data_IF_820470106117
#
_entry.id   IF_820470106117
#
_cell.length_a   1.000
_cell.length_b   1.000
_cell.length_c   1.000
_cell.angle_alpha   90.00
_cell.angle_beta   90.00
_cell.angle_gamma   90.00
#
_symmetry.space_group_name_H-M   'P 1'
#
loop_
_entity.id
_entity.type
_entity.pdbx_description
1 polymer ?
#
# COMPACT_ATOMS: atom_id res chain seq x y z
N UNK A 1 -10.62 -31.22 14.96
CA UNK A 1 -11.23 -29.61 15.33
C UNK A 1 -12.66 -29.50 15.64
N UNK A 2 -12.38 -29.69 16.81
CA UNK A 2 -14.03 -29.29 17.56
C UNK A 2 -14.78 -28.06 17.00
N UNK A 3 -16.22 -27.99 17.08
CA UNK A 3 -16.60 -26.71 16.68
C UNK A 3 -15.89 -25.64 17.61
N UNK A 4 -15.75 -25.73 19.01
CA UNK A 4 -15.72 -25.17 20.18
C UNK A 4 -14.38 -24.31 19.47
N UNK A 5 -13.04 -25.14 19.07
CA UNK A 5 -12.07 -24.81 18.75
C UNK A 5 -11.97 -23.34 17.62
N UNK A 6 -12.90 -24.01 16.39
CA UNK A 6 -13.10 -23.15 15.29
C UNK A 6 -13.97 -21.50 16.09
N UNK A 7 -15.48 -21.60 16.81
CA UNK A 7 -15.55 -20.99 17.38
C UNK A 7 -14.44 -19.61 18.03
N UNK A 8 -13.55 -20.32 19.15
CA UNK A 8 -12.83 -19.43 19.60
C UNK A 8 -11.84 -18.92 18.67
N UNK A 9 -11.42 -19.83 17.34
CA UNK A 9 -10.48 -18.61 16.70
C UNK A 9 -11.03 -17.82 16.09
N UNK A 10 -12.44 -18.13 15.28
CA UNK A 10 -13.21 -17.16 14.49
C UNK A 10 -13.52 -15.85 15.68
N UNK A 11 -13.53 -16.13 16.28
CA UNK A 11 -13.85 -15.07 17.75
C UNK A 11 -12.48 -14.07 17.89
N UNK A 12 -11.68 -15.05 18.08
CA UNK A 12 -10.55 -14.08 18.02
C UNK A 12 -9.63 -13.69 17.00
N UNK A 13 -10.45 -14.18 15.53
CA UNK A 13 -9.94 -13.65 14.54
C UNK A 13 -10.55 -12.25 14.09
N UNK A 14 -11.92 -12.28 14.45
CA UNK A 14 -12.78 -11.32 14.51
C UNK A 14 -12.27 -9.79 15.31
N UNK A 15 -11.64 -10.45 16.66
CA UNK A 15 -11.34 -9.41 17.67
C UNK A 15 -10.30 -8.39 17.05
N UNK A 16 -9.20 -9.39 16.86
CA UNK A 16 -7.92 -8.71 16.01
C UNK A 16 -8.52 -8.06 14.86
N UNK A 17 -9.47 -8.65 13.67
CA UNK A 17 -9.79 -7.59 12.99
C UNK A 17 -10.59 -6.43 13.37
N UNK A 18 -11.27 -6.64 14.26
CA UNK A 18 -12.56 -5.35 14.47
C UNK A 18 -11.11 -3.96 15.28
N UNK A 19 -9.94 -5.00 16.79
CA UNK A 19 -9.16 -3.69 17.02
C UNK A 19 -8.35 -3.31 16.01
N UNK A 20 -8.06 -4.00 15.14
CA UNK A 20 -6.78 -2.82 13.96
C UNK A 20 -8.23 -1.99 13.29
N UNK A 21 -8.78 -2.29 13.04
CA UNK A 21 -9.89 -1.27 12.01
C UNK A 21 -9.92 -0.04 13.23
N UNK A 22 -10.63 -0.16 14.31
CA UNK A 22 -11.12 0.61 15.25
C UNK A 22 -9.72 1.77 15.46
N UNK A 23 -8.17 0.92 15.63
CA UNK A 23 -6.89 1.52 15.70
C UNK A 23 -6.59 2.24 14.18
N UNK A 24 -6.98 2.00 13.49
CA UNK A 24 -6.86 2.42 11.92
C UNK A 24 -7.69 3.56 11.81
N UNK A 25 -8.76 3.03 12.08
CA UNK A 25 -9.48 4.46 12.13
C UNK A 25 -9.22 5.25 12.89
N UNK A 26 -8.85 5.87 14.14
CA UNK A 26 -8.50 6.73 14.98
C UNK A 26 -7.08 7.39 14.50
N UNK A 27 -6.43 6.28 14.22
CA UNK A 27 -4.96 7.47 13.58
C UNK A 27 -5.66 7.84 12.56
N UNK A 28 -5.81 7.35 11.52
CA UNK A 28 -6.30 7.92 10.35
C UNK A 28 -7.08 9.52 10.84
N UNK A 29 -8.12 9.51 11.79
CA UNK A 29 -8.57 10.83 12.11
C UNK A 29 -7.75 11.61 12.52
N UNK A 30 -6.78 10.85 13.19
CA UNK A 30 -4.92 11.52 14.06
C UNK A 30 -4.39 12.22 12.68
N UNK A 31 -4.28 11.83 11.64
CA UNK A 31 -3.32 11.75 10.44
C UNK A 31 -4.22 13.34 9.92
N UNK A 32 -5.26 12.86 9.13
CA UNK A 32 -6.28 13.63 8.93
C UNK A 32 -5.89 15.30 9.65
N UNK A 33 -6.34 14.95 10.93
CA UNK A 33 -5.85 16.47 12.28
C UNK A 33 -4.72 16.82 11.88
N UNK A 34 -3.29 16.33 11.91
CA UNK A 34 -2.25 16.57 11.38
C UNK A 34 -2.28 17.67 10.15
N UNK A 35 -2.58 16.88 8.92
CA UNK A 35 -2.72 17.69 7.46
C UNK A 35 -3.35 18.80 7.75
N UNK A 36 -4.57 18.63 8.19
CA UNK A 36 -5.08 19.85 7.98
C UNK A 36 -4.61 21.44 9.18
N UNK A 37 -3.95 21.10 9.99
CA UNK A 37 -3.18 21.95 10.89
C UNK A 37 -2.15 22.51 10.64
N UNK A 38 -1.30 21.33 9.98
CA UNK A 38 0.09 21.56 9.44
C UNK A 38 0.49 22.25 7.82
N UNK A 39 -0.69 21.97 7.07
CA UNK A 39 -0.72 22.89 5.68
C UNK A 39 -1.62 23.67 5.53
N UNK A 40 -0.95 24.37 4.80
CA UNK A 40 -2.01 25.49 3.82
C UNK A 40 -3.09 25.29 3.15
N UNK A 41 -4.25 25.90 3.05
CA UNK A 41 -5.31 25.50 2.31
C UNK A 41 -5.19 25.49 1.26
N UNK A 42 -3.59 25.82 0.27
CA UNK A 42 -3.24 25.46 -0.75
C UNK A 42 -2.61 24.68 -0.93
N UNK A 43 -1.74 24.18 -0.23
CA UNK A 43 -1.19 22.96 -0.24
C UNK A 43 -1.72 21.83 0.11
N UNK A 44 -3.01 21.75 0.77
CA UNK A 44 -3.99 20.75 0.93
C UNK A 44 -4.58 20.51 -0.01
N UNK A 45 -5.40 21.57 -1.14
CA UNK A 45 -6.08 21.38 -2.04
C UNK A 45 -4.96 20.62 -3.29
N UNK A 46 -3.85 21.24 -3.27
CA UNK A 46 -2.68 20.67 -4.01
C UNK A 46 -2.81 19.05 -3.97
N UNK A 47 -2.32 18.57 -2.75
CA UNK A 47 -2.31 17.39 -1.96
C UNK A 47 -3.11 16.44 -2.20
N UNK A 48 -4.64 16.78 -2.39
CA UNK A 48 -6.06 16.61 -2.42
C UNK A 48 -6.21 15.98 -3.78
N UNK A 49 -5.65 16.90 -4.96
CA UNK A 49 -5.65 16.67 -6.16
C UNK A 49 -4.73 15.69 -6.81
N UNK A 50 -3.89 15.81 -6.40
CA UNK A 50 -2.74 14.60 -6.70
C UNK A 50 -2.93 13.26 -6.10
N UNK A 51 -3.73 13.30 -5.02
CA UNK A 51 -3.88 11.48 -4.54
C UNK A 51 -5.12 11.43 -4.63
N UNK A 52 -5.81 12.20 -5.51
CA UNK A 52 -6.81 11.36 -6.53
C UNK A 52 -6.50 11.20 -7.94
N UNK A 53 -5.66 11.88 -8.19
CA UNK A 53 -4.83 11.13 -9.82
C UNK A 53 -4.24 9.85 -9.37
N UNK A 54 -3.37 9.86 -8.39
CA UNK A 54 -2.62 8.99 -7.98
C UNK A 54 -3.94 7.36 -7.62
N UNK A 55 -4.18 7.96 -6.75
CA UNK A 55 -5.85 6.31 -6.54
C UNK A 55 -6.36 5.99 -8.08
N UNK A 56 -6.81 6.91 -8.78
CA UNK A 56 -7.15 6.77 -10.40
C UNK A 56 -5.67 5.55 -10.86
N UNK A 57 -4.75 6.08 -10.33
CA UNK A 57 -3.34 5.26 -11.14
C UNK A 57 -3.47 3.95 -10.51
N UNK A 58 -3.22 4.11 -9.11
CA UNK A 58 -3.42 2.56 -8.75
C UNK A 58 -4.41 1.73 -9.38
N UNK A 59 -5.65 2.30 -9.55
CA UNK A 59 -7.11 1.26 -9.92
C UNK A 59 -6.60 0.85 -11.23
N UNK A 60 -5.95 1.96 -11.96
CA UNK A 60 -6.08 1.47 -13.78
C UNK A 60 -4.07 0.57 -13.78
N UNK A 61 -3.22 0.63 -12.85
CA UNK A 61 -2.18 -0.20 -12.82
C UNK A 61 -1.85 -1.05 -11.94
N UNK A 62 -2.58 -1.02 -10.40
CA UNK A 62 -2.69 -2.18 -9.49
C UNK A 62 -3.80 -3.17 -9.24
N UNK A 63 -4.95 -2.79 -10.46
CA UNK A 63 -5.69 -3.70 -10.03
C UNK A 63 -5.87 -4.82 -10.78
N UNK A 64 -4.97 -4.53 -11.76
CA UNK A 64 -5.20 -6.09 -12.71
C UNK A 64 -3.83 -6.96 -12.01
N UNK A 65 -2.70 -6.96 -11.32
CA UNK A 65 -1.85 -8.15 -10.91
C UNK A 65 -2.69 -8.27 -9.42
N UNK A 66 -3.43 -7.34 -8.43
CA UNK A 66 -4.19 -8.21 -7.48
C UNK A 66 -5.57 -9.07 -7.72
N UNK A 67 -5.85 -9.01 -9.03
CA UNK A 67 -6.77 -9.36 -9.22
C UNK A 67 -6.37 -10.98 -10.33
N UNK A 68 -5.96 -10.83 -10.50
CA UNK A 68 -4.67 -11.78 -11.10
C UNK A 68 -4.18 -12.80 -10.65
N UNK A 69 -3.29 -12.08 -9.44
CA UNK A 69 -3.40 -12.84 -8.46
C UNK A 69 -4.79 -13.79 -7.54
N UNK A 70 -5.55 -12.91 -7.06
CA UNK A 70 -6.69 -13.70 -6.28
C UNK A 70 -7.41 -14.79 -7.47
N UNK A 71 -7.05 -14.45 -8.73
CA UNK A 71 -7.75 -15.58 -9.26
C UNK A 71 -6.73 -17.07 -9.65
N UNK A 72 -5.72 -16.98 -9.62
CA UNK A 72 -4.51 -17.73 -9.92
C UNK A 72 -4.14 -18.39 -9.24
N UNK A 73 -4.13 -17.41 -7.78
CA UNK A 73 -2.95 -18.00 -6.68
C UNK A 73 -3.87 -19.60 -5.83
N UNK A 74 -5.11 -19.36 -5.94
CA UNK A 74 -5.78 -20.31 -5.41
C UNK A 74 -4.92 -21.70 -6.57
N UNK A 75 -5.68 -21.42 -7.36
CA UNK A 75 -5.51 -22.40 -8.94
C UNK A 75 -3.64 -23.04 -8.35
N UNK A 76 -3.47 -22.37 -8.38
CA UNK A 76 -1.45 -22.27 -8.51
C UNK A 76 -1.46 -23.21 -7.13
N UNK A 77 -1.80 -22.69 -6.05
CA UNK A 77 -1.72 -24.18 -4.57
C UNK A 77 -2.22 -25.19 -4.69
N UNK A 78 -3.30 -25.56 -5.53
CA UNK A 78 -4.24 -27.02 -5.33
C UNK A 78 -3.37 -27.78 -6.74
N UNK A 79 -2.67 -27.31 -7.77
CA UNK A 79 -2.02 -27.90 -8.74
C UNK A 79 -0.83 -27.68 -9.49
N UNK A 80 -0.31 -26.82 -8.80
CA UNK A 80 1.25 -26.52 -9.26
C UNK A 80 2.28 -26.90 -8.21
N UNK A 81 3.31 -27.49 -8.66
CA UNK A 81 4.59 -27.53 -7.92
C UNK A 81 5.06 -26.71 -7.18
N UNK A 82 5.45 -26.32 -5.86
CA UNK A 82 5.94 -25.15 -5.26
C UNK A 82 7.13 -24.71 -5.79
N UNK A 83 7.84 -24.86 -6.52
CA UNK A 83 8.79 -24.05 -7.45
C UNK A 83 8.18 -23.43 -8.64
N UNK A 84 7.06 -23.90 -9.52
CA UNK A 84 6.57 -23.23 -10.39
C UNK A 84 5.61 -21.59 -10.27
N UNK A 85 5.21 -22.50 -8.36
CA UNK A 85 4.51 -21.19 -8.02
C UNK A 85 5.12 -19.67 -7.78
N UNK A 86 6.47 -20.39 -7.26
CA UNK A 86 7.37 -19.05 -7.26
C UNK A 86 7.86 -18.70 -8.05
N UNK A 87 8.22 -18.99 -9.14
CA UNK A 87 8.55 -18.58 -10.47
C UNK A 87 7.59 -17.82 -10.94
N UNK A 88 6.58 -18.33 -10.79
CA UNK A 88 5.44 -17.20 -11.71
C UNK A 88 5.07 -16.10 -10.83
N UNK A 89 5.08 -16.17 -9.21
CA UNK A 89 5.17 -15.23 -8.54
C UNK A 89 6.20 -14.13 -8.80
N UNK A 90 7.54 -14.21 -8.53
CA UNK A 90 8.63 -13.93 -9.32
C UNK A 90 8.76 -13.02 -10.72
N UNK A 91 8.06 -13.82 -11.84
CA UNK A 91 7.56 -12.85 -12.84
C UNK A 91 6.48 -12.47 -12.58
N UNK A 92 5.81 -12.25 -12.36
CA UNK A 92 4.84 -11.58 -12.26
C UNK A 92 4.98 -9.85 -11.66
N UNK A 93 5.77 -10.11 -10.22
CA UNK A 93 6.04 -8.85 -9.78
C UNK A 93 7.36 -8.41 -10.75
N UNK A 94 8.03 -8.98 -11.37
CA UNK A 94 9.38 -8.47 -12.01
C UNK A 94 8.21 -7.53 -13.55
N UNK A 95 7.52 -8.52 -13.94
CA UNK A 95 6.53 -7.48 -14.84
C UNK A 95 6.05 -6.21 -14.29
N UNK A 96 5.83 -6.41 -13.09
CA UNK A 96 4.74 -5.11 -12.44
C UNK A 96 5.85 -4.34 -12.29
N UNK A 97 7.15 -4.30 -11.59
CA UNK A 97 8.07 -3.55 -11.55
C UNK A 97 8.17 -3.11 -13.16
N UNK A 98 8.78 -3.62 -13.87
CA UNK A 98 8.57 -3.35 -15.45
C UNK A 98 7.68 -1.87 -15.69
N UNK A 99 6.69 -2.35 -15.73
CA UNK A 99 6.05 -1.84 -15.98
C UNK A 99 5.42 -0.44 -15.58
N UNK A 100 5.85 -0.38 -14.23
CA UNK A 100 5.25 0.79 -13.04
C UNK A 100 6.81 1.78 -13.70
N UNK A 101 8.02 1.16 -13.33
CA UNK A 101 9.13 1.88 -14.04
C UNK A 101 9.15 2.84 -15.48
N UNK A 102 8.26 2.03 -16.47
CA UNK A 102 7.75 2.62 -17.88
C UNK A 102 7.22 3.80 -17.20
N UNK A 103 5.39 3.30 -16.81
CA UNK A 103 4.85 4.63 -15.98
C UNK A 103 5.99 5.76 -15.62
N UNK A 104 6.44 5.66 -14.60
CA UNK A 104 7.41 7.08 -13.74
C UNK A 104 8.10 7.17 -15.01
N UNK A 105 8.93 6.59 -15.83
CA UNK A 105 9.44 7.34 -16.68
C UNK A 105 8.78 8.17 -17.66
N UNK A 106 7.58 7.61 -18.51
CA UNK A 106 6.74 8.07 -18.69
C UNK A 106 5.98 9.51 -18.02
N UNK A 107 5.78 9.72 -17.17
CA UNK A 107 5.34 10.62 -16.37
C UNK A 107 6.17 12.05 -16.06
N UNK A 108 8.05 10.86 -15.96
CA UNK A 108 8.45 11.88 -15.94
C UNK A 108 8.92 12.97 -17.06
N UNK A 109 8.95 11.81 -18.48
CA UNK A 109 8.80 12.78 -19.61
C UNK A 109 7.57 13.85 -19.84
N UNK A 110 6.54 13.64 -19.45
CA UNK A 110 5.20 14.55 -19.57
C UNK A 110 5.33 15.46 -18.33
N UNK A 111 6.40 15.76 -17.60
CA UNK A 111 6.20 16.81 -16.31
C UNK A 111 6.40 17.76 -16.77
N UNK A 112 7.29 18.27 -17.78
CA UNK A 112 7.01 19.46 -18.34
C UNK A 112 5.63 19.76 -18.61
N UNK A 113 4.70 19.46 -19.86
CA UNK A 113 3.63 19.31 -20.00
C UNK A 113 2.64 19.56 -19.16
N UNK A 114 2.42 18.61 -18.52
CA UNK A 114 1.51 18.58 -16.51
C UNK A 114 1.49 20.02 -16.07
N UNK A 115 2.77 20.32 -16.14
CA UNK A 115 3.56 21.73 -15.28
C UNK A 115 2.85 22.80 -16.04
N UNK A 116 2.29 22.82 -17.43
CA UNK A 116 1.72 23.91 -18.17
C UNK A 116 0.83 24.29 -18.04
N UNK A 117 -0.11 22.60 -18.05
CA UNK A 117 -1.38 22.32 -17.54
C UNK A 117 -2.23 22.86 -16.32
N UNK A 118 -1.38 22.47 -15.42
CA UNK A 118 -1.79 22.62 -13.93
C UNK A 118 -0.87 23.65 -13.03
N UNK A 119 0.49 23.43 -12.44
CA UNK A 119 1.32 23.70 -11.71
C UNK A 119 2.86 23.11 -12.12
N UNK A 120 4.02 23.45 -11.94
CA UNK A 120 5.05 22.63 -11.76
C UNK A 120 5.05 21.84 -10.46
N UNK A 121 4.71 22.46 -9.04
CA UNK A 121 4.40 22.04 -8.00
C UNK A 121 4.03 20.58 -8.19
N UNK A 122 2.58 20.59 -8.79
CA UNK A 122 1.70 19.62 -8.50
C UNK A 122 2.37 19.11 -9.43
N UNK A 123 3.08 18.83 -10.95
CA UNK A 123 3.82 18.14 -11.71
C UNK A 123 4.55 17.47 -11.15
N UNK A 124 5.77 17.88 -9.99
CA UNK A 124 6.56 17.45 -9.27
C UNK A 124 5.95 16.23 -8.37
N UNK A 125 4.72 16.92 -7.85
CA UNK A 125 4.16 15.85 -6.76
C UNK A 125 3.64 15.21 -7.24
N UNK A 126 2.97 14.61 -8.71
CA UNK A 126 2.60 13.38 -9.22
C UNK A 126 3.72 12.46 -9.27
N UNK A 127 4.59 12.91 -10.19
CA UNK A 127 5.98 12.25 -10.28
C UNK A 127 7.06 11.79 -9.51
N UNK A 128 6.63 12.30 -8.23
CA UNK A 128 7.38 11.80 -6.94
C UNK A 128 6.21 10.99 -6.26
N UNK A 129 4.96 11.19 -6.48
CA UNK A 129 3.91 9.62 -6.21
C UNK A 129 4.00 8.86 -6.59
N UNK A 130 3.64 8.62 -7.87
CA UNK A 130 3.89 7.58 -8.38
C UNK A 130 5.11 6.90 -8.18
N UNK A 131 6.28 7.43 -8.26
CA UNK A 131 7.98 6.66 -7.87
C UNK A 131 7.19 6.15 -6.53
N UNK A 132 6.53 6.55 -5.85
CA UNK A 132 6.58 6.40 -4.25
C UNK A 132 5.52 5.18 -3.91
N UNK A 133 4.51 5.14 -4.95
CA UNK A 133 3.07 4.24 -4.98
C UNK A 133 4.16 2.72 -5.17
N UNK A 134 5.00 2.55 -5.68
CA UNK A 134 5.74 1.20 -5.82
C UNK A 134 5.30 0.02 -4.48
N UNK A 135 6.08 0.61 -3.36
CA UNK A 135 5.85 -0.19 -1.93
C UNK A 135 4.35 0.03 -1.91
N UNK A 136 3.30 0.50 -2.17
CA UNK A 136 1.74 0.22 -1.87
C UNK A 136 1.22 -0.68 -2.31
N UNK A 137 1.45 -1.13 -4.29
CA UNK A 137 1.24 -1.99 -5.06
C UNK A 137 1.80 -3.37 -4.24
N UNK A 138 2.90 -3.45 -3.86
CA UNK A 138 3.51 -4.65 -3.29
C UNK A 138 3.02 -5.02 -1.99
N UNK A 139 2.28 -4.19 -0.72
CA UNK A 139 1.84 -4.19 0.10
C UNK A 139 0.54 -4.75 -0.04
N UNK A 140 -0.06 -3.96 -1.09
CA UNK A 140 -1.52 -4.68 -1.23
C UNK A 140 -1.55 -5.89 -1.69
N UNK A 141 -0.27 -6.35 -2.71
CA UNK A 141 0.15 -7.78 -2.94
C UNK A 141 -0.02 -8.86 -2.00
N UNK A 142 1.02 -8.60 -1.19
CA UNK A 142 1.26 -8.78 0.09
C UNK A 142 0.23 -9.71 1.13
N UNK A 143 -0.89 -8.46 1.36
CA UNK A 143 -1.85 -8.93 2.35
C UNK A 143 -2.71 -8.98 1.54
N UNK A 144 -3.54 -9.67 0.40
CA UNK A 144 -3.88 -10.41 -0.61
C UNK A 144 -3.03 -11.90 -1.02
N UNK A 145 -2.23 -12.16 -1.00
CA UNK A 145 -1.44 -12.97 -0.56
C UNK A 145 -1.44 -13.83 1.08
N UNK A 146 -2.01 -13.11 2.10
CA UNK A 146 -1.98 -13.39 3.50
C UNK A 146 -3.74 -14.01 3.65
N UNK A 147 -3.96 -12.55 2.95
CA UNK A 147 -5.31 -13.16 3.24
C UNK A 147 -5.97 -14.48 2.33
N UNK A 148 -5.17 -15.03 1.55
CA UNK A 148 -5.78 -16.20 0.63
C UNK A 148 -4.61 -17.40 1.20
N UNK A 149 -4.59 -17.36 2.75
CA UNK A 149 -3.73 -18.02 3.88
C UNK A 149 -4.45 -17.91 4.87
N UNK A 150 -5.75 -17.06 4.81
CA UNK A 150 -6.27 -16.84 6.24
C UNK A 150 -5.63 -16.32 7.57
N UNK A 151 -4.58 -15.93 7.46
CA UNK A 151 -3.50 -14.87 8.21
C UNK A 151 -3.93 -13.71 8.98
N UNK A 152 -5.42 -13.35 9.48
CA UNK A 152 -5.94 -12.42 9.80
C UNK A 152 -5.52 -11.89 10.72
N UNK A 153 -4.18 -12.42 11.54
CA UNK A 153 -3.95 -12.14 13.15
C UNK A 153 -2.49 -11.17 12.43
N UNK A 154 -1.82 -11.86 11.36
CA UNK A 154 -0.46 -11.23 11.05
C UNK A 154 -1.02 -9.76 9.90
N UNK A 155 -1.51 -9.62 9.25
CA UNK A 155 -2.62 -8.47 8.58
C UNK A 155 -2.93 -7.68 9.82
N UNK A 156 -3.89 -7.86 10.48
CA UNK A 156 -4.14 -7.16 11.75
C UNK A 156 -2.96 -6.55 12.26
N UNK A 157 -1.55 -7.26 12.77
CA UNK A 157 -1.10 -6.71 13.24
C UNK A 157 0.11 -5.69 12.54
N UNK A 158 0.13 -5.81 11.18
CA UNK A 158 1.22 -5.08 9.85
C UNK A 158 0.49 -4.04 9.87
N UNK A 159 -1.09 -4.27 9.92
CA UNK A 159 -1.84 -3.07 9.54
C UNK A 159 -1.84 -1.90 10.80
N UNK A 160 -1.89 -2.32 11.71
CA UNK A 160 -1.16 -1.06 12.98
C UNK A 160 0.15 -0.76 13.24
N UNK A 161 1.12 -1.72 12.77
CA UNK A 161 2.17 -1.18 12.70
C UNK A 161 2.49 -0.24 11.47
N UNK A 162 2.10 -0.45 10.01
CA UNK A 162 2.15 0.53 8.86
C UNK A 162 1.12 1.79 9.55
N UNK A 163 0.11 1.87 10.29
CA UNK A 163 -0.54 3.21 10.60
C UNK A 163 0.24 3.45 11.87
N UNK A 164 0.89 3.15 12.51
CA UNK A 164 1.74 3.81 13.77
C UNK A 164 2.97 4.95 12.64
N UNK A 165 3.40 3.89 12.18
CA UNK A 165 4.34 4.52 11.20
C UNK A 165 4.10 5.40 10.56
N UNK A 166 3.21 6.05 9.42
CA UNK A 166 2.71 6.70 8.73
C UNK A 166 2.54 7.67 9.51
N UNK A 167 1.49 8.13 10.75
CA UNK A 167 1.66 8.82 11.91
C UNK A 167 2.87 9.39 12.46
N UNK A 168 3.51 8.66 12.66
CA UNK A 168 4.90 8.93 13.08
C UNK A 168 6.27 9.92 12.17
N UNK A 169 5.87 8.94 11.15
CA UNK A 169 7.13 9.58 10.04
C UNK A 169 6.26 11.07 9.42
N UNK A 170 4.59 10.97 9.38
CA UNK A 170 3.63 12.42 9.04
C UNK A 170 4.19 13.43 10.28
N UNK A 171 4.24 12.90 11.44
CA UNK A 171 4.67 14.51 12.15
C UNK A 171 6.30 14.80 11.85
N UNK A 172 7.01 14.12 12.01
CA UNK A 172 7.84 14.13 11.73
C UNK A 172 8.72 14.84 10.81
N UNK A 173 8.27 14.60 9.28
CA UNK A 173 8.18 15.12 8.25
C UNK A 173 7.19 16.49 7.50
N UNK A 174 6.59 16.90 8.42
CA UNK A 174 5.22 18.17 8.72
C UNK A 174 6.33 18.71 9.69
N UNK A 175 6.63 18.73 10.27
CA UNK A 175 7.75 19.41 11.52
C UNK A 175 8.59 19.76 10.84
N UNK A 176 9.34 19.30 9.77
CA UNK A 176 10.23 19.64 9.32
C UNK A 176 9.90 20.41 7.96
N UNK A 177 8.75 20.75 7.75
CA UNK A 177 8.34 22.23 6.68
C UNK A 177 8.15 21.25 5.26
N UNK A 178 8.39 20.01 4.84
CA UNK A 178 8.05 19.09 3.91
C UNK A 178 6.82 19.15 2.97
N UNK A 179 5.92 19.89 3.75
CA UNK A 179 4.81 20.50 2.77
C UNK A 179 4.20 19.03 2.56
N UNK A 180 3.46 19.16 1.59
CA UNK A 180 2.62 17.86 0.23
C UNK A 180 3.35 16.59 0.55
N UNK A 181 4.72 17.13 -0.20
CA UNK A 181 5.80 16.06 -0.17
C UNK A 181 5.83 15.24 0.89
N UNK A 182 5.98 15.78 2.23
CA UNK A 182 6.50 15.03 3.40
C UNK A 182 4.86 14.06 3.46
N UNK A 183 4.39 14.45 3.30
CA UNK A 183 2.98 13.33 2.90
C UNK A 183 3.00 12.06 2.32
N UNK A 184 3.36 12.37 1.02
CA UNK A 184 3.52 11.25 0.20
C UNK A 184 4.71 10.36 0.59
N UNK A 185 5.91 11.22 1.16
CA UNK A 185 6.79 10.30 1.80
C UNK A 185 6.60 9.20 2.95
N UNK A 186 5.40 9.87 3.51
CA UNK A 186 4.98 9.47 4.51
C UNK A 186 4.48 7.79 4.66
N UNK A 187 3.87 8.35 3.66
CA UNK A 187 2.53 7.53 3.23
C UNK A 187 3.78 6.40 2.44
N UNK A 188 4.54 6.27 1.58
CA UNK A 188 5.82 5.80 1.11
C UNK A 188 6.69 4.86 2.14
N UNK A 189 6.65 5.41 2.69
CA UNK A 189 7.45 4.90 4.34
C UNK A 189 6.64 3.90 4.82
N UNK A 190 6.05 3.93 5.29
CA UNK A 190 4.66 3.10 5.63
C UNK A 190 4.06 2.25 5.12
N UNK A 191 4.23 2.56 3.37
CA UNK A 191 3.97 0.80 2.93
C UNK A 191 4.89 0.06 2.70
N UNK A 192 6.30 0.62 2.73
CA UNK A 192 7.24 0.12 2.39
C UNK A 192 7.39 -0.67 3.91
N UNK A 193 7.30 -0.46 5.14
CA UNK A 193 7.40 -1.24 6.29
C UNK A 193 5.95 -2.36 6.30
N UNK A 194 4.88 -1.79 5.27
CA UNK A 194 3.75 -2.88 5.55
C UNK A 194 4.11 -4.02 4.55
N UNK A 195 5.00 -4.28 2.95
CA UNK A 195 5.57 -5.05 2.59
C UNK A 195 6.81 -5.80 2.90
N UNK A 196 7.50 -4.61 3.45
CA UNK A 196 8.66 -5.95 4.19
C UNK A 196 8.22 -6.96 5.54
N UNK A 197 6.99 -6.39 6.47
CA UNK A 197 6.55 -7.35 7.38
C UNK A 197 5.63 -8.40 6.85
N UNK A 198 4.83 -8.31 5.85
CA UNK A 198 3.84 -9.26 5.37
C UNK A 198 5.07 -9.91 4.10
N UNK A 199 5.77 -9.49 3.32
CA UNK A 199 6.40 -10.32 2.67
C UNK A 199 7.59 -11.44 3.23
N UNK A 200 8.29 -10.91 4.35
CA UNK A 200 8.78 -11.32 5.33
C UNK A 200 8.63 -12.67 5.79
N UNK A 201 6.97 -12.54 5.64
CA UNK A 201 5.92 -13.81 6.23
C UNK A 201 5.60 -14.95 5.09
N UNK A 202 6.06 -14.28 3.78
CA UNK A 202 5.48 -15.16 2.62
C UNK A 202 6.01 -16.24 2.47
N UNK A 203 7.90 -16.55 3.11
CA UNK A 203 8.12 -17.99 2.90
C UNK A 203 7.93 -19.05 3.70
N UNK A 204 6.85 -18.56 5.22
CA UNK A 204 6.57 -19.47 5.68
C UNK A 204 5.42 -20.34 5.06
N UNK A 205 4.40 -19.21 3.95
CA UNK A 205 2.81 -19.54 3.40
C UNK A 205 3.36 -20.57 2.20
N UNK A 206 4.82 -20.39 1.53
CA UNK A 206 5.15 -21.03 0.34
C UNK A 206 6.39 -22.46 0.47
N UNK A 207 6.18 -22.90 2.68
CA UNK A 207 7.26 -23.94 3.05
C UNK A 207 5.87 -25.26 3.39
#
# INVERSE_FOLDING_TARGET
>A
MTERDSARQLGGALGWGIASRLARTLLGLFGTYLVLNMLTPREFGTLSLVRNFLAYLTIVVGAGLSQGLLRYLPAWRLSAGRSRMRMALFASFAVHVVLWALVTLVLFLLKPWIGEVTNEVVAGLVVLGVALLLPEVFGHTATNIANAYYDTRNISVAVVITTITYVVALALLLKQGLGPSGVLIAAAISNVVLTLVLLSKVPRYLN
#
